data_IF_785621634809
#
_entry.id   IF_785621634809
#
_cell.length_a   1.000
_cell.length_b   1.000
_cell.length_c   1.000
_cell.angle_alpha   90.00
_cell.angle_beta   90.00
_cell.angle_gamma   90.00
#
_symmetry.space_group_name_H-M   'P 1'
#
loop_
_entity.id
_entity.type
_entity.pdbx_description
1 polymer ?
#
# COMPACT_ATOMS: atom_id res chain seq x y z
N UNK A 1 -58.29 16.59 31.30
CA UNK A 1 -58.51 17.09 30.02
C UNK A 1 -56.68 16.53 29.63
N UNK A 2 -56.30 15.31 28.48
CA UNK A 2 -55.12 15.15 27.64
C UNK A 2 -54.26 14.93 28.71
N UNK A 3 -53.58 13.74 28.84
CA UNK A 3 -52.37 13.31 28.19
C UNK A 3 -51.30 14.03 27.40
N UNK A 4 -49.62 14.12 28.65
CA UNK A 4 -48.54 13.96 27.98
C UNK A 4 -47.58 12.86 28.63
N UNK A 5 -47.58 11.43 27.71
CA UNK A 5 -46.26 10.93 28.02
C UNK A 5 -44.72 11.70 27.98
N UNK A 6 -43.95 11.07 29.17
CA UNK A 6 -42.71 11.78 28.67
C UNK A 6 -42.17 10.23 29.11
N UNK A 7 -41.64 9.33 28.41
CA UNK A 7 -40.78 8.54 28.74
C UNK A 7 -39.08 8.46 28.39
N UNK A 8 -38.12 8.99 29.02
CA UNK A 8 -37.04 9.56 29.27
C UNK A 8 -36.51 7.91 29.06
N UNK A 9 -36.14 7.71 27.77
CA UNK A 9 -35.03 6.75 27.71
C UNK A 9 -34.17 6.98 27.87
N UNK A 10 -32.80 6.48 28.69
CA UNK A 10 -31.17 6.94 28.85
C UNK A 10 -30.90 6.18 27.34
N UNK A 11 -29.84 6.78 26.98
CA UNK A 11 -28.81 6.26 25.75
C UNK A 11 -28.09 5.85 26.39
N UNK A 12 -27.51 4.47 26.22
CA UNK A 12 -26.58 3.92 26.86
C UNK A 12 -25.68 4.55 25.49
N UNK A 13 -24.45 5.62 25.62
CA UNK A 13 -23.63 5.50 24.76
C UNK A 13 -22.65 4.40 25.15
N UNK A 14 -22.47 3.59 24.37
CA UNK A 14 -21.10 2.73 24.23
C UNK A 14 -20.01 3.25 23.48
N UNK A 15 -19.13 3.69 24.17
CA UNK A 15 -17.79 4.20 23.85
C UNK A 15 -17.02 2.81 22.79
N UNK A 16 -17.30 3.27 21.89
CA UNK A 16 -15.90 2.19 21.08
C UNK A 16 -14.48 2.63 21.08
N UNK A 17 -14.19 2.36 22.01
CA UNK A 17 -12.25 2.41 22.13
C UNK A 17 -11.89 1.61 21.11
N UNK A 18 -11.58 2.47 19.86
CA UNK A 18 -10.84 1.93 18.84
C UNK A 18 -9.53 2.28 19.30
N UNK A 19 -8.74 1.27 20.07
CA UNK A 19 -6.99 1.08 20.55
C UNK A 19 -6.63 2.13 19.46
N UNK A 20 -5.39 2.99 19.86
CA UNK A 20 -4.71 3.31 19.38
C UNK A 20 -3.12 2.45 18.76
N UNK A 21 -3.11 2.61 17.58
CA UNK A 21 -1.71 1.45 17.36
C UNK A 21 -0.82 1.46 18.17
N UNK A 22 -0.03 0.53 19.21
CA UNK A 22 0.89 0.71 19.98
C UNK A 22 2.13 1.09 18.77
N UNK A 23 2.89 2.47 19.46
CA UNK A 23 3.73 3.30 18.62
C UNK A 23 4.89 2.42 19.01
N UNK A 24 5.02 1.20 19.21
CA UNK A 24 6.18 0.09 19.25
C UNK A 24 5.31 -1.02 18.83
N UNK A 25 4.70 -1.29 17.96
CA UNK A 25 4.74 -2.16 16.84
C UNK A 25 5.69 -2.87 16.25
N UNK A 26 6.67 -3.51 16.29
CA UNK A 26 7.51 -3.82 15.74
C UNK A 26 7.32 -4.23 14.37
N UNK A 27 8.14 -3.13 13.11
CA UNK A 27 8.12 -3.28 11.69
C UNK A 27 7.55 -4.97 11.38
N UNK A 28 6.53 -5.60 10.28
CA UNK A 28 6.09 -6.94 10.38
C UNK A 28 7.69 -7.39 9.92
N UNK A 29 7.57 -8.99 10.15
CA UNK A 29 8.80 -9.76 9.33
C UNK A 29 7.93 -10.81 8.40
N UNK A 30 8.13 -10.17 7.09
CA UNK A 30 7.79 -11.25 6.54
C UNK A 30 8.99 -12.05 5.66
N UNK A 31 9.77 -12.12 6.56
CA UNK A 31 11.24 -13.46 5.83
C UNK A 31 10.94 -14.78 5.64
N UNK A 32 9.59 -15.21 6.68
CA UNK A 32 8.59 -16.45 6.62
C UNK A 32 7.96 -16.71 5.18
N UNK A 33 7.84 -15.82 4.59
CA UNK A 33 6.78 -15.93 3.44
C UNK A 33 7.65 -15.98 1.93
N UNK A 34 7.89 -17.70 1.81
CA UNK A 34 9.07 -17.36 1.18
C UNK A 34 8.37 -18.31 -0.44
N UNK A 35 6.89 -18.31 -0.29
CA UNK A 35 6.15 -18.77 -2.05
C UNK A 35 4.97 -17.93 -1.89
N UNK A 36 4.82 -17.99 -3.77
CA UNK A 36 3.08 -17.56 -3.47
C UNK A 36 1.96 -17.48 -2.83
N UNK A 37 1.90 -19.42 -2.55
CA UNK A 37 1.05 -19.86 -1.82
C UNK A 37 0.84 -19.13 -0.42
N UNK A 38 1.89 -19.18 0.24
CA UNK A 38 2.10 -18.29 1.38
C UNK A 38 1.72 -17.03 1.67
N UNK A 39 2.19 -16.09 0.28
CA UNK A 39 1.72 -15.10 0.62
C UNK A 39 0.58 -14.97 -0.25
N UNK A 40 -0.42 -15.86 -0.77
CA UNK A 40 -1.91 -15.48 -1.12
C UNK A 40 -3.03 -16.36 0.28
N UNK A 41 -1.87 -16.85 1.38
CA UNK A 41 -3.17 -17.19 2.49
C UNK A 41 -2.95 -16.29 3.30
N UNK A 42 -1.93 -15.18 3.10
CA UNK A 42 -2.15 -13.63 3.92
C UNK A 42 -2.95 -12.64 3.31
N UNK A 43 -3.14 -13.17 2.23
CA UNK A 43 -4.31 -12.05 1.07
C UNK A 43 -5.79 -12.46 1.80
N UNK A 44 -5.64 -13.56 1.76
CA UNK A 44 -6.63 -14.36 2.38
C UNK A 44 -7.06 -13.75 3.62
N UNK A 45 -6.01 -13.87 4.54
CA UNK A 45 -6.55 -12.73 6.11
C UNK A 45 -6.04 -11.24 5.66
N UNK A 46 -5.98 -10.61 4.66
CA UNK A 46 -6.18 -9.14 4.49
C UNK A 46 -4.43 -8.57 5.16
N UNK A 47 -3.76 -9.36 5.85
CA UNK A 47 -2.55 -9.52 6.07
C UNK A 47 -1.84 -8.62 5.14
N UNK A 48 -1.62 -9.23 3.82
CA UNK A 48 -0.85 -8.96 2.70
C UNK A 48 -2.04 -8.27 1.46
N UNK A 49 -2.06 -7.17 0.75
CA UNK A 49 -2.65 -7.35 -0.67
C UNK A 49 -1.62 -7.82 -2.18
N UNK A 50 -2.37 -7.74 -3.01
CA UNK A 50 -1.95 -8.04 -4.53
C UNK A 50 -1.75 -7.00 -4.64
N UNK A 51 -0.47 -6.25 -5.25
CA UNK A 51 -0.19 -4.87 -5.94
C UNK A 51 0.01 -5.70 -7.30
N UNK A 52 0.35 -4.42 -8.12
CA UNK A 52 1.26 -4.24 -9.71
C UNK A 52 2.07 -3.81 -9.44
N UNK A 53 3.54 -4.16 -9.18
CA UNK A 53 4.79 -3.64 -9.43
C UNK A 53 4.84 -2.22 -10.06
N UNK A 54 4.71 -2.51 -10.85
CA UNK A 54 4.56 -1.52 -12.18
C UNK A 54 2.74 -1.16 -12.36
N UNK A 55 2.54 -0.30 -11.72
CA UNK A 55 1.24 0.13 -11.86
C UNK A 55 0.59 -0.16 -13.22
N UNK A 56 -1.04 -0.29 -13.57
CA UNK A 56 -1.72 -0.41 -14.43
C UNK A 56 -1.85 0.86 -15.06
N UNK A 57 -2.00 1.67 -13.99
CA UNK A 57 -1.95 3.50 -14.66
C UNK A 57 -1.24 3.96 -14.59
N UNK A 58 0.11 3.36 -15.22
CA UNK A 58 1.46 4.06 -16.08
C UNK A 58 1.66 2.93 -17.03
N UNK A 59 0.40 2.26 -17.35
CA UNK A 59 0.74 1.52 -18.98
C UNK A 59 1.67 -0.05 -17.95
N UNK A 60 1.50 0.15 -17.02
CA UNK A 60 1.87 -1.84 -16.22
C UNK A 60 1.22 -3.31 -17.08
N UNK A 61 2.19 -4.30 -17.26
CA UNK A 61 1.21 -4.97 -17.63
C UNK A 61 0.96 -5.57 -16.84
N UNK A 62 -0.27 -6.47 -17.50
CA UNK A 62 -1.45 -7.44 -16.50
C UNK A 62 -0.69 -8.97 -16.69
N UNK A 63 0.21 -9.03 -15.94
CA UNK A 63 0.41 -10.57 -16.06
C UNK A 63 1.09 -10.85 -14.73
N UNK A 64 1.67 -12.17 -14.51
CA UNK A 64 1.76 -12.52 -13.14
C UNK A 64 3.10 -12.32 -12.53
N UNK A 65 4.30 -11.85 -13.90
CA UNK A 65 5.75 -11.50 -13.18
C UNK A 65 5.92 -10.19 -12.79
N UNK A 66 4.71 -9.26 -12.97
CA UNK A 66 4.19 -7.62 -12.64
C UNK A 66 3.21 -7.35 -11.14
N UNK A 67 2.97 -9.13 -10.60
CA UNK A 67 2.31 -8.96 -9.41
C UNK A 67 3.27 -9.31 -8.14
N UNK A 68 3.05 -7.98 -7.01
CA UNK A 68 4.00 -8.79 -5.65
C UNK A 68 2.84 -8.67 -4.59
N UNK A 69 3.29 -9.27 -3.46
CA UNK A 69 2.61 -8.78 -2.38
C UNK A 69 2.99 -7.85 -1.37
N UNK A 70 2.08 -7.35 -0.57
CA UNK A 70 2.45 -6.27 0.33
C UNK A 70 1.36 -6.12 1.08
N UNK A 71 2.00 -5.85 2.59
CA UNK A 71 1.08 -5.04 3.50
C UNK A 71 -0.24 -3.44 2.99
N UNK A 72 -1.13 -3.29 3.25
CA UNK A 72 -2.48 -2.57 2.86
C UNK A 72 -1.78 -1.17 2.55
N UNK A 73 -0.97 -0.91 4.05
CA UNK A 73 -0.02 0.21 4.00
C UNK A 73 0.54 0.87 2.99
N UNK A 74 1.49 -0.03 2.09
CA UNK A 74 2.62 0.14 1.40
C UNK A 74 1.70 -0.31 0.17
N UNK A 75 0.52 -0.77 -0.26
CA UNK A 75 0.14 -0.91 -1.28
C UNK A 75 -0.68 0.90 -1.42
N UNK A 76 -1.10 0.93 -0.65
CA UNK A 76 -2.09 2.25 0.06
C UNK A 76 -0.78 3.66 -0.92
N UNK A 77 0.16 3.34 -0.21
CA UNK A 77 1.86 4.03 -0.64
C UNK A 77 1.92 4.71 -2.15
N UNK A 78 2.14 3.22 -2.41
CA UNK A 78 2.27 2.93 -3.96
C UNK A 78 1.10 3.45 -4.64
N UNK A 79 0.12 3.58 -4.26
CA UNK A 79 -1.35 4.17 -5.24
C UNK A 79 -1.39 5.33 -5.16
N UNK A 80 -0.96 6.64 -3.88
CA UNK A 80 -0.74 8.04 -3.87
C UNK A 80 0.53 8.07 -4.48
N UNK A 81 1.52 7.08 -4.81
CA UNK A 81 2.74 7.81 -5.85
C UNK A 81 2.54 7.78 -7.43
N UNK A 82 1.87 6.50 -7.47
CA UNK A 82 1.33 6.47 -8.69
C UNK A 82 0.18 7.77 -9.08
N UNK A 83 -0.50 8.21 -8.21
CA UNK A 83 -1.48 9.36 -8.77
C UNK A 83 -0.72 10.83 -8.93
N UNK A 84 0.19 10.78 -8.52
CA UNK A 84 1.64 11.81 -8.51
C UNK A 84 2.28 11.79 -9.65
N UNK A 85 2.78 10.45 -10.10
CA UNK A 85 3.37 10.13 -11.26
C UNK A 85 2.72 10.00 -12.11
N UNK A 86 1.35 9.96 -12.62
CA UNK A 86 0.35 10.46 -13.67
C UNK A 86 0.08 11.65 -13.82
N UNK A 87 0.12 12.22 -12.59
CA UNK A 87 0.33 13.91 -12.73
C UNK A 87 1.79 14.40 -13.98
N UNK A 88 2.32 13.97 -13.06
CA UNK A 88 4.21 14.24 -13.77
C UNK A 88 3.94 13.72 -15.23
N UNK A 89 3.76 12.55 -15.50
CA UNK A 89 4.17 12.53 -16.90
C UNK A 89 3.13 12.96 -17.68
N UNK A 90 2.17 13.42 -17.32
CA UNK A 90 0.58 14.22 -18.02
C UNK A 90 1.75 15.84 -18.19
N UNK A 91 2.47 16.38 -17.56
CA UNK A 91 2.71 17.24 -17.05
C UNK A 91 4.41 17.52 -18.06
N UNK A 92 4.43 16.32 -18.52
CA UNK A 92 5.94 16.35 -19.41
C UNK A 92 7.08 16.28 -18.72
N UNK A 93 7.00 15.81 -17.37
CA UNK A 93 7.86 16.19 -16.23
C UNK A 93 8.80 15.08 -15.78
N UNK A 94 7.94 14.04 -16.49
CA UNK A 94 9.15 12.14 -16.06
C UNK A 94 8.36 11.53 -17.69
N UNK A 95 9.18 10.89 -18.34
CA UNK A 95 9.02 10.24 -19.05
C UNK A 95 9.60 8.74 -19.19
N UNK A 96 10.28 8.39 -18.81
CA UNK A 96 11.03 7.11 -17.95
C UNK A 96 10.62 6.71 -16.41
N UNK A 97 10.65 5.86 -16.25
CA UNK A 97 9.84 5.20 -14.98
C UNK A 97 10.35 3.41 -14.99
N UNK A 98 11.48 3.47 -13.60
CA UNK A 98 12.16 2.10 -13.22
C UNK A 98 11.74 1.92 -11.66
N UNK A 99 11.13 0.49 -11.80
CA UNK A 99 10.54 0.05 -10.80
C UNK A 99 11.41 -1.09 -9.81
N UNK A 100 11.79 -0.83 -8.68
CA UNK A 100 13.22 -1.99 -8.46
C UNK A 100 12.71 -2.43 -6.86
N UNK A 101 11.82 -3.55 -6.75
CA UNK A 101 12.17 -4.19 -5.41
C UNK A 101 12.96 -4.86 -4.97
N UNK A 102 13.45 -4.52 -3.33
CA UNK A 102 14.79 -4.87 -3.08
C UNK A 102 13.95 -6.25 -1.83
N UNK A 103 14.36 -7.21 -1.95
CA UNK A 103 14.11 -8.80 -1.22
C UNK A 103 15.14 -9.20 -0.57
N UNK A 104 14.68 -9.65 1.42
CA UNK A 104 15.95 -10.08 1.88
C UNK A 104 15.74 -11.69 1.75
N UNK A 105 16.53 -12.28 1.56
CA UNK A 105 17.15 -13.87 1.79
C UNK A 105 15.88 -14.46 0.90
N UNK A 106 15.03 -15.43 0.93
CA UNK A 106 14.13 -16.14 0.29
C UNK A 106 12.81 -15.65 0.37
N UNK A 107 12.29 -14.44 0.84
CA UNK A 107 11.07 -13.64 1.11
C UNK A 107 10.53 -13.75 -0.14
N UNK A 108 8.67 -13.99 -0.87
CA UNK A 108 8.31 -13.25 -1.67
C UNK A 108 7.86 -11.91 -1.58
N UNK A 109 7.95 -11.76 -0.17
CA UNK A 109 7.42 -10.00 0.03
C UNK A 109 8.78 -8.77 -0.02
N UNK A 110 8.85 -7.77 -0.87
CA UNK A 110 9.88 -7.19 -0.76
C UNK A 110 10.19 -6.60 0.45
N UNK A 111 11.10 -6.11 1.07
CA UNK A 111 11.91 -5.39 2.09
C UNK A 111 11.48 -3.84 1.58
N UNK A 112 11.52 -3.38 0.35
CA UNK A 112 11.64 -2.36 0.23
C UNK A 112 11.10 -2.33 -1.37
N UNK A 113 10.25 -0.59 -2.06
CA UNK A 113 10.42 -0.84 -3.18
C UNK A 113 10.72 0.71 -3.61
N UNK A 114 11.98 0.88 -4.48
CA UNK A 114 12.83 1.96 -5.06
C UNK A 114 11.87 2.03 -6.17
N UNK A 115 11.60 3.67 -6.62
CA UNK A 115 11.53 3.95 -7.86
C UNK A 115 12.20 4.92 -8.64
N UNK A 116 12.34 5.41 -9.35
CA UNK A 116 13.27 6.01 -10.49
C UNK A 116 12.19 6.86 -11.63
N UNK A 117 12.07 7.97 -11.25
CA UNK A 117 11.07 8.26 -12.20
C UNK A 117 11.88 9.76 -12.97
N UNK A 118 12.18 9.50 -14.15
CA UNK A 118 13.10 10.82 -14.68
C UNK A 118 12.42 11.22 -16.07
N UNK A 119 13.00 12.40 -16.37
CA UNK A 119 12.81 12.87 -18.21
C UNK A 119 14.02 13.02 -18.37
N UNK A 120 14.27 12.26 -20.10
CA UNK A 120 15.07 12.05 -20.76
C UNK A 120 15.58 12.72 -21.28
N UNK A 121 15.29 14.47 -21.00
CA UNK A 121 16.35 15.40 -21.51
C UNK A 121 16.48 16.67 -20.12
N UNK A 122 16.13 15.86 -19.11
CA UNK A 122 16.34 16.96 -17.79
C UNK A 122 16.97 16.51 -16.74
N UNK A 123 17.50 16.87 -16.05
CA UNK A 123 18.13 16.66 -14.85
C UNK A 123 17.36 16.66 -13.88
N UNK A 124 17.93 15.62 -12.91
CA UNK A 124 17.30 14.85 -11.60
C UNK A 124 16.00 14.28 -11.58
N UNK A 125 15.07 14.00 -10.59
CA UNK A 125 13.78 13.38 -10.70
C UNK A 125 13.20 12.84 -9.73
N UNK A 126 12.29 12.52 -9.68
CA UNK A 126 11.39 11.98 -8.31
C UNK A 126 11.49 10.54 -8.02
N UNK A 127 11.72 10.31 -7.22
CA UNK A 127 12.91 9.06 -6.42
C UNK A 127 12.41 8.18 -5.16
N UNK A 128 11.05 7.95 -5.30
CA UNK A 128 10.79 7.83 -3.88
C UNK A 128 10.61 6.20 -3.40
N UNK A 129 10.46 6.07 -2.19
CA UNK A 129 11.37 4.46 -1.62
C UNK A 129 9.52 4.52 -0.60
N UNK A 130 9.39 2.89 -0.68
CA UNK A 130 8.08 2.52 -0.17
C UNK A 130 9.14 1.49 0.82
N UNK A 131 9.40 1.60 2.35
CA UNK A 131 9.71 0.55 3.31
C UNK A 131 8.17 -0.37 3.50
N UNK A 132 9.03 -1.32 3.58
CA UNK A 132 7.74 -2.56 4.05
C UNK A 132 8.11 -2.92 4.58
N UNK A 133 9.33 -3.57 5.15
CA UNK A 133 9.96 -3.98 6.32
C UNK A 133 11.22 -4.27 6.46
#
# INVERSE_FOLDING_TARGET
>A
MVHRLASLLPLLLAAIIVGAPDPAAAKPDFSHVTSREQAEALVATGTLVRIYLFPLRLGGPRRKANISYVPPEAGAALDQITGTLQRFTREGLVDQLRIIPEYRGTSFVPTRINMHATHSGQEGGFHPSIEIW
#
